data_IF_893168481855
#
_entry.id   IF_893168481855
#
_cell.length_a   1.000
_cell.length_b   1.000
_cell.length_c   1.000
_cell.angle_alpha   90.00
_cell.angle_beta   90.00
_cell.angle_gamma   90.00
#
_symmetry.space_group_name_H-M   'P 1'
#
loop_
_entity.id
_entity.type
_entity.pdbx_description
1 polymer ?
#
# COMPACT_ATOMS: atom_id res chain seq x y z
N UNK A 1 -12.53 18.76 7.55
CA UNK A 1 -11.83 17.67 6.61
C UNK A 1 -12.69 16.21 6.67
N UNK A 2 -12.98 15.80 7.66
CA UNK A 2 -13.61 14.77 8.27
C UNK A 2 -14.84 14.40 7.28
N UNK A 3 -16.37 15.01 7.27
CA UNK A 3 -16.91 15.44 6.38
C UNK A 3 -16.56 14.76 5.18
N UNK A 4 -15.64 15.42 4.28
CA UNK A 4 -14.97 14.77 2.86
C UNK A 4 -15.14 13.50 2.41
N UNK A 5 -14.58 12.76 3.88
CA UNK A 5 -14.42 11.11 3.64
C UNK A 5 -15.42 10.42 3.93
N UNK A 6 -16.60 10.76 4.45
CA UNK A 6 -17.98 10.04 4.53
C UNK A 6 -19.03 9.93 3.36
N UNK A 7 -18.45 10.95 2.56
CA UNK A 7 -19.14 11.01 0.98
C UNK A 7 -18.66 10.35 -0.45
N UNK A 8 -17.53 10.01 -0.08
CA UNK A 8 -16.70 9.80 -1.08
C UNK A 8 -17.19 7.64 -1.53
N UNK A 9 -17.61 7.60 -2.40
CA UNK A 9 -17.83 6.42 -2.85
C UNK A 9 -16.97 5.31 -2.56
N UNK A 10 -17.24 4.07 -1.99
CA UNK A 10 -16.01 3.12 -1.61
C UNK A 10 -15.38 2.96 -2.61
N UNK A 11 -15.58 2.85 -4.06
CA UNK A 11 -14.37 2.53 -5.02
C UNK A 11 -13.41 3.96 -5.13
N UNK A 12 -13.54 4.77 -5.21
CA UNK A 12 -12.54 6.39 -5.20
C UNK A 12 -11.83 5.62 -3.60
N UNK A 13 -12.37 5.74 -2.75
CA UNK A 13 -11.44 5.77 -1.28
C UNK A 13 -10.43 4.52 -1.32
N UNK A 14 -10.72 3.11 -2.13
CA UNK A 14 -10.37 2.23 -2.72
C UNK A 14 -8.60 2.69 -3.49
N UNK A 15 -9.27 3.23 -4.86
CA UNK A 15 -8.21 3.55 -5.69
C UNK A 15 -7.34 4.81 -5.19
N UNK A 16 -7.92 5.39 -3.96
CA UNK A 16 -6.71 6.86 -3.30
C UNK A 16 -5.23 5.49 -2.67
N UNK A 17 -6.39 4.90 -2.04
CA UNK A 17 -5.25 3.80 -0.70
C UNK A 17 -4.39 3.00 -1.40
N UNK A 18 -4.53 2.10 -2.63
CA UNK A 18 -3.42 1.49 -3.65
C UNK A 18 -2.80 2.53 -4.49
N UNK A 19 -3.27 3.95 -4.16
CA UNK A 19 -2.08 4.79 -5.08
C UNK A 19 -1.19 5.11 -4.41
N UNK A 20 -1.75 5.71 -2.70
CA UNK A 20 -0.86 6.16 -1.44
C UNK A 20 0.56 5.25 -1.27
N UNK A 21 -0.45 3.66 -1.06
CA UNK A 21 0.63 2.58 -1.27
C UNK A 21 0.87 2.24 -1.57
N UNK A 22 1.18 2.23 -2.88
CA UNK A 22 2.26 2.41 -4.31
C UNK A 22 3.40 3.26 -3.84
N UNK A 23 2.99 4.16 -3.52
CA UNK A 23 3.98 5.54 -2.94
C UNK A 23 5.00 5.39 -1.59
N UNK A 24 4.64 4.21 -1.41
CA UNK A 24 4.98 4.58 0.30
C UNK A 24 6.06 3.12 -0.31
N UNK A 25 5.42 2.27 -0.93
CA UNK A 25 6.42 0.79 -1.29
C UNK A 25 7.75 1.55 -1.86
N UNK A 26 7.62 2.56 -3.08
CA UNK A 26 8.74 2.85 -3.69
C UNK A 26 9.31 3.73 -3.17
N UNK A 27 8.90 4.73 -1.96
CA UNK A 27 10.05 4.89 -1.29
C UNK A 27 10.78 4.28 0.01
N UNK A 28 9.79 3.39 0.16
CA UNK A 28 10.19 2.05 1.06
C UNK A 28 11.70 1.81 0.69
N UNK A 29 11.27 1.15 -0.36
CA UNK A 29 12.31 0.34 -1.35
C UNK A 29 13.49 1.35 -1.80
N UNK A 30 13.21 2.27 -2.30
CA UNK A 30 14.11 3.35 -2.73
C UNK A 30 15.49 3.84 -0.80
N UNK A 31 15.09 4.17 -0.34
CA UNK A 31 14.93 4.66 0.71
C UNK A 31 15.92 3.34 1.56
N UNK A 32 15.75 2.06 1.31
CA UNK A 32 15.94 0.79 1.47
C UNK A 32 17.19 0.30 1.12
N UNK A 33 17.21 0.39 -0.08
CA UNK A 33 18.44 0.33 -1.23
C UNK A 33 19.70 1.06 -0.76
N UNK A 34 19.49 2.21 -0.59
CA UNK A 34 20.59 3.10 0.21
C UNK A 34 21.15 2.98 1.25
N UNK A 35 20.36 2.01 2.53
CA UNK A 35 20.32 2.33 4.23
C UNK A 35 21.55 0.56 4.01
N UNK A 36 20.90 -0.22 3.00
CA UNK A 36 21.55 -1.70 2.58
C UNK A 36 22.73 -1.84 2.37
N UNK A 37 23.02 -0.51 1.04
CA UNK A 37 24.62 -0.26 0.76
C UNK A 37 24.55 0.88 0.17
N UNK A 38 25.54 1.94 0.82
CA UNK A 38 25.77 3.03 0.32
C UNK A 38 26.16 3.16 -0.85
N UNK A 39 26.77 2.47 -1.09
CA UNK A 39 27.65 2.16 -2.62
C UNK A 39 27.34 1.65 -3.56
N UNK A 40 26.21 0.86 -3.57
CA UNK A 40 25.61 0.06 -3.96
C UNK A 40 25.10 0.89 -5.82
N UNK A 41 25.63 -0.41 -7.04
CA UNK A 41 25.88 0.05 -7.99
C UNK A 41 25.17 -1.07 -8.95
N UNK A 42 24.24 -0.69 -9.70
CA UNK A 42 22.92 -1.27 -10.44
C UNK A 42 23.32 -0.72 -11.98
N UNK A 43 24.24 -1.63 -12.73
CA UNK A 43 24.52 -1.68 -14.52
C UNK A 43 25.48 -0.32 -14.70
N UNK A 44 26.44 -0.48 -13.75
CA UNK A 44 27.65 0.71 -13.69
C UNK A 44 26.88 1.88 -13.06
N UNK A 45 25.62 2.34 -13.08
CA UNK A 45 24.92 3.41 -11.95
C UNK A 45 25.34 3.16 -10.47
N UNK A 46 25.86 4.47 -10.25
CA UNK A 46 25.96 4.26 -8.66
C UNK A 46 24.41 4.68 -8.03
N UNK A 47 23.60 3.75 -8.11
CA UNK A 47 22.50 4.00 -7.72
C UNK A 47 22.21 4.97 -5.97
N UNK A 48 22.71 4.34 -5.35
CA UNK A 48 22.67 5.10 -3.91
C UNK A 48 23.36 6.72 -3.54
N UNK A 49 24.27 6.79 -4.41
CA UNK A 49 24.93 8.31 -4.43
C UNK A 49 23.88 9.01 -5.32
N UNK A 50 23.19 8.37 -6.16
CA UNK A 50 22.51 9.79 -6.68
C UNK A 50 21.23 9.54 -5.82
N UNK A 51 20.44 8.86 -5.27
CA UNK A 51 20.11 9.02 -4.43
C UNK A 51 20.10 9.96 -3.29
N UNK A 52 21.37 9.51 -2.77
CA UNK A 52 21.89 10.30 -1.35
C UNK A 52 21.99 11.69 -2.02
N UNK A 53 22.54 12.18 -3.33
CA UNK A 53 22.51 13.56 -4.16
C UNK A 53 21.50 14.16 -4.04
N UNK A 54 20.20 13.69 -4.27
CA UNK A 54 18.91 14.01 -4.31
C UNK A 54 18.16 14.15 -3.01
N UNK A 55 18.35 13.51 -1.91
CA UNK A 55 18.15 13.66 -0.45
C UNK A 55 19.02 15.07 0.06
N UNK A 56 20.28 14.94 -0.08
CA UNK A 56 21.34 16.00 0.12
C UNK A 56 20.94 17.12 -0.04
N UNK A 57 19.53 17.58 -1.27
CA UNK A 57 19.63 19.39 -1.65
C UNK A 57 17.92 19.33 -0.84
N UNK A 58 17.74 18.35 0.38
CA UNK A 58 16.51 19.03 0.82
C UNK A 58 17.03 18.14 2.40
N UNK A 59 17.86 17.67 2.84
CA UNK A 59 18.29 17.23 4.24
C UNK A 59 18.66 18.93 4.79
N UNK A 60 19.91 20.09 4.51
CA UNK A 60 19.86 21.11 4.83
C UNK A 60 18.58 21.44 5.39
N UNK A 61 17.35 21.69 5.21
CA UNK A 61 16.21 22.50 5.18
C UNK A 61 15.57 21.43 6.99
N UNK A 62 16.61 20.52 7.37
CA UNK A 62 16.10 20.16 8.52
C UNK A 62 17.35 20.37 9.61
N UNK A 63 18.46 20.39 8.96
CA UNK A 63 19.65 20.65 9.78
C UNK A 63 20.41 19.01 10.11
N UNK A 64 19.69 18.38 9.00
CA UNK A 64 20.40 16.98 8.88
C UNK A 64 20.96 16.34 7.84
N UNK A 65 22.50 15.54 8.92
CA UNK A 65 23.27 15.21 7.58
C UNK A 65 22.48 13.84 6.33
N UNK A 66 22.62 13.94 5.04
CA UNK A 66 21.93 13.18 3.78
C UNK A 66 21.52 11.95 4.11
N UNK A 67 22.21 10.86 4.98
CA UNK A 67 22.15 9.61 5.21
C UNK A 67 21.24 9.74 6.96
N UNK A 68 21.26 10.37 7.77
CA UNK A 68 20.43 10.55 8.89
C UNK A 68 18.65 11.18 8.69
N UNK A 69 19.02 11.90 7.38
CA UNK A 69 17.62 12.49 7.17
C UNK A 69 16.81 11.05 5.98
N UNK A 70 17.48 10.46 4.83
CA UNK A 70 17.38 9.29 4.73
C UNK A 70 16.45 7.99 5.26
N UNK A 71 17.37 8.05 6.68
CA UNK A 71 17.10 6.57 7.43
C UNK A 71 15.39 7.25 8.36
N UNK A 72 15.66 8.68 8.36
CA UNK A 72 13.64 9.29 9.12
C UNK A 72 13.09 8.85 8.30
N UNK A 73 13.20 9.38 6.84
CA UNK A 73 12.27 8.79 5.67
C UNK A 73 11.82 7.99 5.56
N UNK A 74 13.26 6.84 5.60
CA UNK A 74 12.32 5.35 5.77
C UNK A 74 11.63 5.19 6.90
N UNK A 75 11.98 5.88 7.69
CA UNK A 75 11.33 5.26 9.02
C UNK A 75 10.10 5.59 9.19
N UNK A 76 9.64 6.74 8.43
CA UNK A 76 8.17 7.59 8.62
C UNK A 76 7.32 6.77 7.53
N UNK A 77 8.20 6.50 6.61
CA UNK A 77 7.30 5.74 5.16
C UNK A 77 6.99 4.45 5.53
N UNK A 78 8.21 3.77 6.62
CA UNK A 78 7.61 2.02 6.36
C UNK A 78 6.44 2.26 7.72
N UNK A 79 6.11 3.60 8.87
CA UNK A 79 4.97 3.43 9.84
C UNK A 79 3.74 4.02 9.25
N UNK A 80 3.79 4.66 8.16
CA UNK A 80 2.71 4.87 7.59
C UNK A 80 2.48 4.10 6.60
N UNK A 81 3.32 3.28 5.85
CA UNK A 81 2.82 2.07 5.16
C UNK A 81 1.78 1.02 6.19
N UNK A 82 2.69 0.67 7.22
CA UNK A 82 2.22 -0.31 8.35
C UNK A 82 0.76 0.19 8.76
N UNK A 83 0.61 1.39 9.19
CA UNK A 83 -0.68 1.95 9.10
C UNK A 83 -1.93 2.13 8.34
N UNK A 84 -1.30 2.17 7.26
CA UNK A 84 -1.87 2.43 6.15
C UNK A 84 -2.57 1.09 5.48
N UNK A 85 -1.56 -0.07 5.80
CA UNK A 85 -1.85 -1.37 5.38
C UNK A 85 -3.26 -1.71 6.49
N UNK A 86 -3.16 -1.58 7.65
CA UNK A 86 -3.62 -1.56 8.84
C UNK A 86 -5.21 -1.46 8.63
N UNK A 87 -5.90 -0.09 7.93
CA UNK A 87 -6.73 0.79 7.81
C UNK A 87 -7.30 0.12 6.72
N UNK A 88 -6.10 -0.61 5.60
CA UNK A 88 -6.71 -1.28 4.41
C UNK A 88 -7.10 -2.63 4.70
N UNK A 89 -7.45 -3.25 5.80
CA UNK A 89 -7.30 -4.25 5.52
C UNK A 89 -8.84 -4.00 6.90
N UNK A 90 -8.72 -2.88 7.35
CA UNK A 90 -9.79 -2.54 8.40
C UNK A 90 -10.83 -2.25 7.41
N UNK A 91 -10.86 -1.17 6.85
CA UNK A 91 -12.17 -1.10 5.75
C UNK A 91 -13.29 -2.11 4.76
N UNK A 92 -11.74 -3.05 4.93
CA UNK A 92 -11.80 -4.83 3.48
C UNK A 92 -13.05 -5.30 4.59
N UNK A 93 -12.67 -5.59 6.16
CA UNK A 93 -13.57 -6.48 6.78
C UNK A 93 -14.74 -5.66 7.19
N UNK A 94 -14.65 -4.25 7.35
CA UNK A 94 -16.39 -3.56 7.36
C UNK A 94 -16.91 -3.17 6.19
N UNK A 95 -16.45 -3.87 4.88
CA UNK A 95 -16.95 -4.13 3.80
C UNK A 95 -18.03 -5.33 4.46
N UNK A 96 -19.63 -5.56 4.33
CA UNK A 96 -20.58 -6.20 4.21
C UNK A 96 -20.28 -7.20 3.16
N UNK A 97 -19.69 -7.08 2.09
CA UNK A 97 -20.04 -7.96 1.08
C UNK A 97 -18.56 -8.64 0.88
N UNK A 98 -17.40 -8.28 1.58
CA UNK A 98 -16.14 -8.76 1.87
C UNK A 98 -15.87 -9.73 3.19
N UNK A 99 -17.27 -9.24 4.51
CA UNK A 99 -17.18 -9.81 5.16
C UNK A 99 -17.69 -11.38 4.98
N UNK A 100 -18.51 -11.52 4.00
CA UNK A 100 -18.97 -12.65 3.40
C UNK A 100 -18.03 -13.86 3.10
N UNK A 101 -16.62 -13.01 2.38
CA UNK A 101 -15.80 -14.06 2.34
C UNK A 101 -14.53 -14.40 3.13
N UNK A 102 -14.59 -13.50 3.98
CA UNK A 102 -13.68 -14.20 5.54
C UNK A 102 -14.58 -14.86 6.59
N UNK A 103 -15.47 -14.89 6.22
CA UNK A 103 -17.12 -15.77 6.96
C UNK A 103 -16.50 -17.13 6.83
N UNK A 104 -16.66 -17.06 5.20
CA UNK A 104 -16.57 -18.33 4.13
C UNK A 104 -15.49 -19.31 4.62
N UNK A 105 -14.28 -18.44 4.40
CA UNK A 105 -13.41 -18.96 4.50
C UNK A 105 -11.98 -19.46 5.85
N UNK A 106 -12.63 -18.90 6.78
CA UNK A 106 -12.63 -19.35 8.16
C UNK A 106 -13.75 -20.24 9.29
N UNK A 107 -14.65 -20.03 8.33
CA UNK A 107 -16.03 -20.25 9.89
C UNK A 107 -16.65 -21.06 9.09
N UNK A 108 -17.64 -21.10 7.71
CA UNK A 108 -18.02 -21.73 7.18
C UNK A 108 -17.89 -22.94 6.08
N UNK A 109 -16.36 -22.36 6.20
CA UNK A 109 -16.44 -23.29 4.03
C UNK A 109 -16.52 -23.78 3.32
N UNK A 110 -17.77 -22.62 3.25
CA UNK A 110 -18.74 -22.97 2.38
C UNK A 110 -18.82 -21.28 1.26
N UNK A 111 -18.62 -21.67 -0.01
CA UNK A 111 -18.72 -20.08 -0.81
C UNK A 111 -19.99 -20.37 -1.41
N UNK A 112 -20.84 -19.53 -1.41
CA UNK A 112 -21.85 -19.74 -2.46
C UNK A 112 -21.87 -18.57 -3.63
N UNK A 113 -21.02 -19.55 -4.83
CA UNK A 113 -20.64 -18.71 -5.62
C UNK A 113 -22.45 -18.48 -6.59
N UNK A 114 -22.54 -17.11 -6.27
CA UNK A 114 -23.38 -16.62 -7.16
C UNK A 114 -22.79 -16.48 -8.40
N UNK A 115 -22.54 -17.08 -8.91
CA UNK A 115 -22.48 -17.01 -10.19
C UNK A 115 -23.64 -16.99 -11.50
N UNK A 116 -23.81 -15.44 -11.90
CA UNK A 116 -24.99 -15.76 -12.99
C UNK A 116 -24.65 -16.87 -14.08
N UNK A 117 -23.83 -17.14 -14.15
CA UNK A 117 -23.61 -18.53 -15.07
C UNK A 117 -24.50 -19.96 -14.10
N UNK A 118 -24.44 -20.44 -13.03
CA UNK A 118 -25.05 -21.43 -12.53
C UNK A 118 -26.82 -20.94 -13.01
N UNK A 119 -27.11 -19.84 -12.39
CA UNK A 119 -28.67 -19.45 -12.70
C UNK A 119 -28.93 -20.03 -14.30
N UNK A 120 -28.13 -19.93 -15.34
CA UNK A 120 -28.42 -19.92 -16.96
C UNK A 120 -28.62 -21.30 -16.84
N UNK A 121 -27.86 -22.62 -16.07
CA UNK A 121 -27.93 -23.16 -16.39
C UNK A 121 -28.84 -24.41 -15.45
N UNK A 122 -29.23 -23.49 -14.03
CA UNK A 122 -30.44 -24.05 -13.48
C UNK A 122 -32.23 -23.88 -14.36
N UNK A 123 -32.09 -22.71 -15.08
CA UNK A 123 -33.31 -22.26 -16.08
C UNK A 123 -33.51 -23.25 -17.56
N UNK A 124 -32.30 -24.16 -17.84
CA UNK A 124 -32.08 -24.69 -18.72
C UNK A 124 -32.54 -26.53 -18.57
N UNK A 125 -33.04 -26.49 -17.22
CA UNK A 125 -33.27 -27.91 -16.88
C UNK A 125 -34.85 -27.83 -16.69
N UNK A 126 -35.47 -26.59 -16.71
CA UNK A 126 -36.80 -26.99 -17.07
C UNK A 126 -37.10 -26.60 -18.64
#
# INVERSE_FOLDING_TARGET
>A
MITIWCDMKPKVLFKIFIVIEGICIFFVFITGIVLYDVNWIFLHIPVSKIIISIFGYISPLFNMNSLAFIRLIHLLMTYFFVFEFICHVFILEFDPKVFRYWKAIFIDGKEKIDSPMLQIVSNKKE
#
